data_IF_459947353739
#
_entry.id   IF_459947353739
#
_cell.length_a   1.000
_cell.length_b   1.000
_cell.length_c   1.000
_cell.angle_alpha   90.00
_cell.angle_beta   90.00
_cell.angle_gamma   90.00
#
_symmetry.space_group_name_H-M   'P 1'
#
loop_
_entity.id
_entity.type
_entity.pdbx_description
1 polymer ?
#
# COMPACT_ATOMS: atom_id res chain seq x y z
N UNK A 1 10.30 11.49 -7.13
CA UNK A 1 8.79 10.44 -7.22
C UNK A 1 9.17 9.74 -8.54
N UNK A 2 9.32 8.55 -8.65
CA UNK A 2 8.96 7.41 -9.88
C UNK A 2 7.47 7.16 -10.82
N UNK A 3 7.81 7.25 -12.30
CA UNK A 3 6.52 7.18 -13.07
C UNK A 3 7.28 5.78 -13.71
N UNK A 4 5.95 4.79 -13.72
CA UNK A 4 6.12 3.99 -14.54
C UNK A 4 4.85 3.36 -15.36
N UNK A 5 4.96 3.27 -16.64
CA UNK A 5 3.63 2.23 -17.42
C UNK A 5 3.53 1.23 -16.91
N UNK A 6 2.08 0.61 -16.07
CA UNK A 6 2.11 -0.52 -15.96
C UNK A 6 0.16 -0.90 -15.93
N UNK A 7 0.15 -2.14 -15.73
CA UNK A 7 -1.17 -2.47 -15.37
C UNK A 7 -1.47 -2.85 -14.02
N UNK A 8 -2.78 -2.75 -14.03
CA UNK A 8 -3.61 -3.35 -12.70
C UNK A 8 -3.89 -4.47 -12.61
N UNK A 9 -3.04 -5.32 -11.91
CA UNK A 9 -3.31 -6.74 -12.34
C UNK A 9 -4.37 -7.45 -10.86
N UNK A 10 -4.52 -6.59 -10.09
CA UNK A 10 -4.83 -7.38 -8.68
C UNK A 10 -4.87 -6.30 -7.75
N UNK A 11 -6.34 -6.30 -6.78
CA UNK A 11 -7.49 -5.53 -6.45
C UNK A 11 -7.26 -6.93 -5.47
N UNK A 12 -6.75 -6.79 -4.16
CA UNK A 12 -6.89 -8.23 -3.18
C UNK A 12 -8.34 -7.80 -2.02
N UNK A 13 -8.30 -8.18 -1.20
CA UNK A 13 -9.89 -8.49 -0.02
C UNK A 13 -9.52 -7.48 0.46
N UNK A 14 -10.48 -6.71 0.89
CA UNK A 14 -10.71 -5.62 1.85
C UNK A 14 -10.18 -6.46 3.48
N UNK A 15 -9.52 -5.87 3.78
CA UNK A 15 -9.09 -6.75 5.82
C UNK A 15 -9.15 -5.74 6.87
N UNK A 16 -10.23 -6.32 7.79
CA UNK A 16 -10.61 -5.30 8.92
C UNK A 16 -9.39 -5.38 10.14
N UNK A 17 -8.60 -4.72 10.78
CA UNK A 17 -7.90 -4.73 11.56
C UNK A 17 -8.39 -3.71 12.61
N UNK A 18 -7.28 -3.93 14.10
CA UNK A 18 -7.60 -3.50 14.98
C UNK A 18 -6.73 -2.22 15.53
N UNK A 19 -6.91 -0.50 15.42
CA UNK A 19 -6.60 0.37 15.44
C UNK A 19 -5.48 -0.17 16.61
N UNK A 20 -4.21 0.51 16.32
CA UNK A 20 -3.09 0.60 17.79
C UNK A 20 -2.74 1.99 17.57
N UNK A 21 -2.34 2.81 18.65
CA UNK A 21 -1.68 4.05 19.48
C UNK A 21 -0.87 3.10 20.40
N UNK A 22 0.28 3.44 19.96
CA UNK A 22 1.85 3.17 20.87
C UNK A 22 1.50 2.17 21.38
N UNK A 23 1.27 0.87 20.65
CA UNK A 23 1.33 -0.73 20.94
C UNK A 23 -0.17 -1.27 21.29
N UNK A 24 -0.99 0.25 21.31
CA UNK A 24 -2.68 -0.31 22.45
C UNK A 24 -3.45 0.14 21.40
N UNK A 25 -4.40 -0.84 21.49
CA UNK A 25 -5.88 -0.95 20.72
C UNK A 25 -6.60 0.13 21.26
N UNK A 26 -6.67 1.13 19.93
CA UNK A 26 -7.74 2.22 20.62
C UNK A 26 -9.23 1.41 20.30
N UNK A 27 -9.74 2.57 21.80
CA UNK A 27 -10.71 1.71 21.65
C UNK A 27 -12.27 3.44 21.33
N UNK A 28 -13.24 2.99 21.63
CA UNK A 28 -14.55 4.27 21.72
C UNK A 28 -14.80 4.03 22.49
N UNK A 29 -15.38 4.91 22.81
CA UNK A 29 -15.75 5.50 24.56
C UNK A 29 -16.91 4.16 24.99
N UNK A 30 -17.66 3.45 24.10
CA UNK A 30 -18.27 2.20 24.59
C UNK A 30 -17.35 1.17 24.69
N UNK A 31 -15.94 1.25 24.63
CA UNK A 31 -15.27 0.12 24.86
C UNK A 31 -15.35 -0.87 23.63
N UNK A 32 -15.35 -0.59 22.68
CA UNK A 32 -15.17 -1.25 21.60
C UNK A 32 -13.84 -0.64 20.63
N UNK A 33 -13.27 -1.90 20.40
CA UNK A 33 -12.43 -1.55 18.88
C UNK A 33 -12.67 -0.59 18.34
N UNK A 34 -11.75 0.59 17.98
CA UNK A 34 -11.89 1.25 16.46
C UNK A 34 -11.04 0.50 15.62
N UNK A 35 -11.36 0.39 14.54
CA UNK A 35 -10.94 -0.66 13.03
C UNK A 35 -10.81 0.24 12.11
N UNK A 36 -9.42 -0.36 11.35
CA UNK A 36 -9.27 0.24 10.30
C UNK A 36 -8.91 -0.96 9.26
N UNK A 37 -9.12 -0.59 7.88
CA UNK A 37 -8.59 -1.26 6.58
C UNK A 37 -7.72 -1.43 6.16
N UNK A 38 -7.65 -2.08 5.57
CA UNK A 38 -6.22 -2.35 4.35
C UNK A 38 -6.76 -3.18 3.19
N UNK A 39 -6.13 -2.93 2.28
CA UNK A 39 -6.32 -3.93 0.95
C UNK A 39 -4.60 -3.62 0.26
N UNK A 40 -4.46 -5.04 -0.27
CA UNK A 40 -3.32 -4.89 -1.22
C UNK A 40 -3.70 -4.48 -2.37
N UNK A 41 -3.01 -4.26 -3.53
CA UNK A 41 -2.95 -3.93 -4.93
C UNK A 41 -2.09 -4.05 -5.17
N UNK A 42 -1.54 -4.77 -6.77
CA UNK A 42 -0.61 -5.12 -7.26
C UNK A 42 -0.74 -4.72 -8.68
N UNK A 43 0.44 -3.84 -9.52
CA UNK A 43 0.89 -3.41 -10.47
C UNK A 43 1.67 -4.42 -11.27
N UNK A 44 1.71 -4.55 -12.40
CA UNK A 44 2.88 -5.10 -13.53
C UNK A 44 3.12 -4.01 -13.84
N UNK A 45 4.65 -3.98 -14.56
CA UNK A 45 4.92 -3.20 -15.45
C UNK A 45 4.81 -3.60 -17.26
N UNK A 46 4.77 -2.81 -17.84
CA UNK A 46 3.88 -2.89 -19.29
C UNK A 46 5.18 -3.18 -20.00
N UNK A 47 6.79 -2.93 -19.98
CA UNK A 47 7.70 -3.67 -20.02
C UNK A 47 8.09 -5.10 -20.41
N UNK A 48 8.93 -5.41 -21.01
CA UNK A 48 9.52 -6.99 -20.99
C UNK A 48 9.66 -7.27 -19.75
N UNK A 49 10.40 -6.58 -18.41
CA UNK A 49 10.74 -7.27 -17.55
C UNK A 49 9.18 -7.61 -16.96
N UNK A 50 8.40 -7.62 -17.03
CA UNK A 50 7.26 -7.56 -15.91
C UNK A 50 7.03 -7.25 -14.73
N UNK A 51 8.02 -6.39 -14.12
CA UNK A 51 8.19 -6.34 -12.72
C UNK A 51 7.10 -5.93 -11.94
N UNK A 52 6.93 -6.63 -10.67
CA UNK A 52 5.33 -6.41 -10.05
C UNK A 52 5.76 -5.29 -9.01
N UNK A 53 4.62 -4.27 -8.71
CA UNK A 53 4.69 -3.19 -8.02
C UNK A 53 3.18 -3.74 -6.99
N UNK A 54 3.57 -4.27 -5.55
CA UNK A 54 2.68 -4.43 -4.53
C UNK A 54 2.83 -3.48 -3.90
N UNK A 55 1.40 -2.83 -3.28
CA UNK A 55 1.37 -1.34 -2.34
C UNK A 55 0.14 -2.19 -1.30
N UNK A 56 0.21 -1.88 -0.05
CA UNK A 56 -0.63 -1.60 0.54
C UNK A 56 -1.55 -0.20 0.80
N UNK A 57 -2.82 -0.23 0.73
CA UNK A 57 -3.31 0.70 1.03
C UNK A 57 -4.13 0.71 2.31
N UNK A 58 -4.49 1.44 3.04
CA UNK A 58 -5.18 1.71 4.47
C UNK A 58 -6.13 2.87 4.81
N UNK A 59 -7.38 2.67 5.07
CA UNK A 59 -8.17 3.27 5.67
C UNK A 59 -8.64 4.19 4.14
N UNK A 60 -8.59 5.80 4.23
CA UNK A 60 -9.19 6.44 3.06
C UNK A 60 -8.62 6.19 1.80
N UNK A 61 -7.68 5.50 1.82
CA UNK A 61 -6.55 5.05 0.38
C UNK A 61 -7.50 3.84 -0.22
N UNK A 62 -8.34 2.92 0.77
CA UNK A 62 -9.03 1.87 0.27
C UNK A 62 -9.93 2.47 -0.20
N UNK A 63 -10.51 3.50 0.15
CA UNK A 63 -12.46 4.11 -0.11
C UNK A 63 -11.82 4.77 -1.51
N UNK A 64 -10.94 5.39 -1.03
CA UNK A 64 -10.36 6.07 -2.81
C UNK A 64 -9.88 5.46 -3.90
N UNK A 65 -9.35 4.16 -3.56
CA UNK A 65 -8.98 3.34 -5.17
C UNK A 65 -10.14 2.94 -5.90
N UNK A 66 -10.65 3.59 -6.77
CA UNK A 66 -11.88 3.47 -7.27
C UNK A 66 -11.22 2.40 -9.06
N UNK A 67 -10.36 1.75 -8.90
CA UNK A 67 -9.90 1.84 -10.58
C UNK A 67 -10.45 -0.39 -10.38
N UNK A 68 -10.40 -0.78 -11.75
CA UNK A 68 -10.74 -1.64 -12.24
C UNK A 68 -9.29 -3.02 -12.05
N UNK A 69 -9.61 -4.06 -12.00
CA UNK A 69 -8.34 -4.61 -12.71
C UNK A 69 -8.15 -4.82 -14.05
N UNK A 70 -7.03 -5.01 -14.57
CA UNK A 70 -6.98 -4.94 -15.98
C UNK A 70 -6.61 -3.32 -16.81
N UNK A 71 -7.08 -2.53 -15.67
CA UNK A 71 -6.69 -1.15 -16.02
C UNK A 71 -5.00 -0.90 -16.49
N UNK A 72 -4.54 0.10 -17.34
CA UNK A 72 -3.26 0.44 -17.84
C UNK A 72 -3.23 1.84 -17.67
N UNK A 73 -1.96 2.53 -17.12
CA UNK A 73 -1.70 3.62 -16.82
C UNK A 73 -0.52 4.06 -16.70
N UNK A 74 0.00 4.95 -15.84
CA UNK A 74 1.10 5.73 -15.16
C UNK A 74 0.75 5.13 -13.90
N UNK A 75 1.78 4.66 -13.25
CA UNK A 75 1.69 5.17 -11.53
C UNK A 75 2.84 5.68 -11.35
N UNK A 76 2.79 6.43 -10.28
CA UNK A 76 3.42 7.31 -9.47
C UNK A 76 3.53 6.76 -8.17
N UNK A 77 5.02 6.70 -7.68
CA UNK A 77 4.63 6.24 -6.46
C UNK A 77 6.57 6.65 -6.34
N UNK A 78 6.93 6.84 -4.64
CA UNK A 78 8.06 6.87 -4.09
C UNK A 78 8.64 5.84 -3.88
N UNK A 79 10.00 5.45 -3.54
CA UNK A 79 10.56 4.44 -2.77
C UNK A 79 11.22 4.92 -1.66
N UNK A 80 10.98 4.57 -0.19
CA UNK A 80 11.25 5.25 0.71
C UNK A 80 11.98 4.26 1.26
N UNK A 81 13.19 4.43 1.72
CA UNK A 81 14.05 3.57 2.89
C UNK A 81 13.85 3.82 4.47
N UNK A 82 13.45 3.13 5.29
CA UNK A 82 13.32 2.76 6.41
C UNK A 82 14.25 2.37 6.99
N UNK A 83 14.46 2.64 8.45
CA UNK A 83 15.55 2.04 9.29
C UNK A 83 15.05 1.69 10.57
N UNK A 84 15.06 0.49 11.04
CA UNK A 84 14.60 -0.50 12.09
C UNK A 84 16.03 -0.53 13.00
N UNK A 85 15.90 -0.41 14.19
CA UNK A 85 16.99 -0.80 14.94
C UNK A 85 16.12 -2.35 15.88
N UNK A 86 16.92 -2.91 15.82
CA UNK A 86 16.56 -4.08 16.24
C UNK A 86 17.79 -4.41 17.43
N UNK A 87 17.80 -4.85 18.58
CA UNK A 87 18.46 -5.11 19.56
C UNK A 87 19.58 -6.03 19.34
N UNK A 88 19.24 -7.38 18.94
CA UNK A 88 20.16 -8.30 18.83
C UNK A 88 20.64 -8.14 16.71
N UNK A 89 19.96 -7.49 16.05
CA UNK A 89 20.93 -6.96 14.56
C UNK A 89 21.32 -5.53 14.15
N UNK A 90 21.01 -4.98 15.31
CA UNK A 90 21.81 -3.79 15.39
C UNK A 90 20.47 -2.83 14.05
N UNK A 91 20.56 -1.91 12.98
CA UNK A 91 20.41 -1.13 12.03
C UNK A 91 20.54 -2.16 11.03
N UNK A 92 18.73 -2.03 10.41
CA UNK A 92 18.18 -2.40 9.38
C UNK A 92 17.66 -1.73 8.62
N UNK A 93 18.04 -1.50 7.19
CA UNK A 93 17.42 -1.08 6.19
C UNK A 93 16.63 -1.45 4.93
N UNK A 94 15.11 -1.01 4.95
CA UNK A 94 14.39 -1.58 4.29
C UNK A 94 13.56 -0.47 3.20
N UNK A 95 13.58 -0.99 2.06
CA UNK A 95 12.55 -0.12 1.11
C UNK A 95 11.58 -0.75 1.16
N UNK A 96 10.31 0.53 1.09
CA UNK A 96 9.05 0.80 0.65
C UNK A 96 8.49 1.40 -0.10
N UNK A 97 8.08 0.32 -1.15
CA UNK A 97 7.37 1.88 -2.17
C UNK A 97 5.54 2.58 -1.78
N UNK A 98 5.43 3.24 -1.88
CA UNK A 98 4.74 3.95 -1.49
C UNK A 98 3.76 4.93 -2.63
N UNK A 99 2.01 4.54 -3.11
CA UNK A 99 1.77 4.95 -3.86
C UNK A 99 1.14 6.51 -3.65
N UNK A 100 1.58 6.81 -4.49
CA UNK A 100 1.08 8.51 -5.23
C UNK A 100 -0.24 8.72 -5.56
N UNK A 101 -0.47 8.31 -6.56
CA UNK A 101 -1.44 8.37 -7.79
C UNK A 101 -0.88 6.78 -8.79
N UNK A 102 -2.32 7.05 -9.84
CA UNK A 102 -2.24 5.90 -10.44
C UNK A 102 -3.47 6.60 -11.88
N UNK A 103 -2.74 6.89 -13.03
CA UNK A 103 -3.65 7.74 -14.13
C UNK A 103 -3.75 6.49 -14.82
N UNK A 104 -5.31 6.37 -15.42
CA UNK A 104 -5.11 5.52 -15.99
C UNK A 104 -5.22 6.10 -17.56
N UNK A 105 -4.45 5.56 -18.88
CA UNK A 105 -4.62 5.99 -20.29
C UNK A 105 -5.78 5.85 -20.61
N UNK A 106 -7.15 5.03 -20.51
CA UNK A 106 -8.15 5.19 -20.93
C UNK A 106 -8.98 4.32 -19.93
#
# INVERSE_FOLDING_TARGET
MLVKKVKLTEIGEIVSYPKKENGNIVKTADGQDVMGNRRQVVFESLDFRKDSFPFMLFNEEVDNFNFEEGKEGELHFQCESRESKTQESGKRYYAEFRLIDFIPTN
#
